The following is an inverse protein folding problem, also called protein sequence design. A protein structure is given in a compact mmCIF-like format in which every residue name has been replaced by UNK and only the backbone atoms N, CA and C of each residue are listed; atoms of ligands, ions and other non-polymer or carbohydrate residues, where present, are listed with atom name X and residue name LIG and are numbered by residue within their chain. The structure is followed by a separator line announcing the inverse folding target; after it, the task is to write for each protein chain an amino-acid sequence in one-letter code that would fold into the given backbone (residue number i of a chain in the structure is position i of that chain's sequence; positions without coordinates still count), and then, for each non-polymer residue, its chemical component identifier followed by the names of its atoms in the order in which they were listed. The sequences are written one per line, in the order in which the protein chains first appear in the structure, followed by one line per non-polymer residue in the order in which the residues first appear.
data_IF_800497647679
#
_entry.id   IF_800497647679
#
_cell.length_a   1.000
_cell.length_b   1.000
_cell.length_c   1.000
_cell.angle_alpha   90.00
_cell.angle_beta   90.00
_cell.angle_gamma   90.00
#
_symmetry.space_group_name_H-M   'P 1'
#
loop_
_entity.id
_entity.type
_entity.pdbx_description
1 polymer ?
#
# COMPACT_ATOMS: atom_id res chain seq x y z
N UNK A 1 -8.42 -16.56 68.09
CA UNK A 1 -7.48 -15.30 67.87
C UNK A 1 -6.53 -15.70 67.02
N UNK A 2 -6.71 -14.89 65.85
CA UNK A 2 -7.09 -13.71 65.33
C UNK A 2 -5.63 -13.12 64.88
N UNK A 3 -5.19 -12.97 63.84
CA UNK A 3 -4.97 -11.97 63.03
C UNK A 3 -3.19 -12.23 62.79
N UNK A 4 -2.33 -11.96 61.76
CA UNK A 4 -2.49 -10.97 60.37
C UNK A 4 -1.71 -11.58 59.27
N UNK A 5 -1.98 -11.58 58.01
CA UNK A 5 -2.05 -10.62 57.17
C UNK A 5 -0.67 -10.30 56.19
N UNK A 6 -0.08 -10.88 54.84
CA UNK A 6 -0.05 -9.83 54.06
C UNK A 6 0.20 -9.94 52.50
N UNK A 7 -0.84 -9.39 51.99
CA UNK A 7 -0.92 -8.88 50.35
C UNK A 7 -0.34 -9.68 49.72
N UNK A 8 -1.12 -10.18 48.77
CA UNK A 8 -0.68 -10.57 46.86
C UNK A 8 -1.41 -9.54 46.28
N UNK A 9 -0.37 -8.70 45.08
CA UNK A 9 -1.50 -8.01 44.49
C UNK A 9 -1.77 -8.45 43.33
N UNK A 10 -2.86 -8.65 43.05
CA UNK A 10 -3.31 -9.08 41.78
C UNK A 10 -3.44 -8.38 40.81
N UNK A 11 -3.18 -8.01 39.47
CA UNK A 11 -3.80 -7.21 38.88
C UNK A 11 -4.62 -7.16 38.21
N UNK A 12 -5.72 -6.47 37.87
CA UNK A 12 -6.59 -6.35 37.50
C UNK A 12 -6.69 -5.82 35.57
N UNK A 13 -7.23 -6.83 35.03
CA UNK A 13 -7.50 -6.50 33.53
C UNK A 13 -8.79 -5.29 33.25
N UNK A 14 -8.82 -4.32 32.21
CA UNK A 14 -9.69 -3.86 32.33
C UNK A 14 -10.65 -3.79 31.35
N UNK A 15 -12.32 -3.88 32.16
CA UNK A 15 -12.97 -4.18 30.96
C UNK A 15 -13.46 -3.66 29.86
N UNK A 16 -13.68 -3.75 29.01
CA UNK A 16 -13.83 -3.01 27.49
C UNK A 16 -15.22 -3.01 27.72
N UNK A 17 -15.99 -3.03 28.34
CA UNK A 17 -17.63 -2.70 27.99
C UNK A 17 -18.15 -1.60 28.31
N UNK A 18 -17.38 -0.28 28.70
CA UNK A 18 -17.46 0.99 28.45
C UNK A 18 -17.11 2.02 27.87
N UNK A 19 -16.92 1.54 26.25
CA UNK A 19 -16.91 2.79 24.99
C UNK A 19 -18.15 3.13 24.93
N UNK A 20 -18.27 4.70 24.73
CA UNK A 20 -19.48 5.25 23.81
C UNK A 20 -19.95 4.50 22.41
N UNK A 21 -20.99 3.71 22.33
CA UNK A 21 -21.41 3.35 21.12
C UNK A 21 -21.75 4.92 20.73
N UNK A 22 -21.19 4.96 19.53
CA UNK A 22 -21.43 6.10 18.50
C UNK A 22 -22.90 5.26 17.95
N UNK A 23 -24.33 6.31 17.55
CA UNK A 23 -25.10 6.23 17.11
C UNK A 23 -25.07 5.59 15.77
N UNK A 24 -25.64 4.51 15.25
CA UNK A 24 -26.28 3.77 13.85
C UNK A 24 -26.91 4.83 13.55
N UNK A 25 -27.05 5.39 12.92
CA UNK A 25 -28.07 6.00 11.52
C UNK A 25 -29.16 4.28 10.99
N UNK A 26 -30.19 4.53 11.97
CA UNK A 26 -31.15 3.40 11.48
C UNK A 26 -31.43 4.42 9.63
N UNK A 27 -30.79 3.41 9.16
CA UNK A 27 -32.16 3.23 8.02
C UNK A 27 -33.50 2.64 7.92
N UNK A 28 -34.28 3.88 8.06
CA UNK A 28 -35.54 3.41 7.30
C UNK A 28 -35.72 3.02 6.31
N UNK A 29 -36.25 1.65 6.42
CA UNK A 29 -37.25 1.03 5.23
C UNK A 29 -38.52 1.05 4.86
N UNK A 30 -38.68 2.25 3.73
CA UNK A 30 -40.01 2.06 3.76
C UNK A 30 -40.47 1.19 2.39
N UNK A 31 -41.50 -0.02 2.54
CA UNK A 31 -41.64 -0.52 1.28
C UNK A 31 -42.44 -0.14 0.91
N UNK A 32 -41.72 0.59 -0.37
CA UNK A 32 -43.36 0.74 -1.49
C UNK A 32 -42.42 -0.04 -2.78
N UNK A 33 -43.07 -0.86 -3.57
CA UNK A 33 -42.85 -1.72 -4.65
C UNK A 33 -41.86 -1.86 -5.59
N UNK A 34 -41.01 -2.56 -5.63
CA UNK A 34 -40.15 -2.99 -6.65
C UNK A 34 -38.84 -2.51 -7.26
N UNK A 35 -37.94 -1.62 -6.54
CA UNK A 35 -36.75 -1.29 -6.84
C UNK A 35 -35.82 -0.47 -5.75
N UNK A 36 -34.88 -1.13 -5.59
CA UNK A 36 -33.98 -0.93 -4.60
C UNK A 36 -33.17 0.70 -5.12
N UNK A 37 -33.70 1.91 -4.17
CA UNK A 37 -32.70 2.50 -4.46
C UNK A 37 -31.95 2.92 -3.35
N UNK A 38 -30.54 3.29 -3.44
CA UNK A 38 -29.81 3.25 -2.49
C UNK A 38 -29.65 5.15 -2.88
N UNK A 39 -30.01 6.23 -1.87
CA UNK A 39 -30.18 7.67 -2.14
C UNK A 39 -29.22 7.97 -0.52
N UNK A 40 -27.90 9.17 -1.76
CA UNK A 40 -26.84 9.47 -0.54
C UNK A 40 -27.48 10.16 0.26
N UNK A 41 -26.36 10.36 1.37
CA UNK A 41 -27.01 11.22 2.52
C UNK A 41 -26.42 13.02 2.28
N UNK A 42 -27.90 13.74 2.50
CA UNK A 42 -27.75 15.40 2.20
C UNK A 42 -26.98 15.87 2.68
N UNK A 43 -25.74 16.21 1.90
CA UNK A 43 -25.32 17.22 2.51
C UNK A 43 -25.83 18.87 2.48
N UNK A 44 -24.52 19.09 3.92
CA UNK A 44 -25.64 20.36 4.43
C UNK A 44 -24.54 21.50 3.61
N UNK A 45 -24.93 22.71 2.57
CA UNK A 45 -24.01 23.57 1.99
C UNK A 45 -23.52 24.35 2.77
N UNK A 46 -22.00 24.40 1.89
CA UNK A 46 -21.01 25.68 3.27
C UNK A 46 -21.23 27.00 2.99
N UNK A 47 -21.36 28.32 3.36
CA UNK A 47 -21.69 29.34 2.86
C UNK A 47 -20.45 30.30 2.31
N UNK A 48 -21.14 31.32 1.45
CA UNK A 48 -20.38 31.58 0.30
C UNK A 48 -19.89 33.05 0.74
N UNK A 49 -18.20 33.00 0.02
CA UNK A 49 -17.54 34.57 0.06
C UNK A 49 -16.29 34.17 0.73
N UNK A 50 -14.96 33.98 -0.39
CA UNK A 50 -13.85 34.86 -0.20
C UNK A 50 -13.13 34.17 -1.95
N UNK A 51 -11.81 35.70 -2.06
CA UNK A 51 -11.93 35.48 -3.32
C UNK A 51 -10.91 34.32 -4.11
N UNK A 52 -10.92 34.37 -5.05
CA UNK A 52 -9.59 33.31 -5.57
C UNK A 52 -8.55 34.27 -5.56
N UNK A 53 -7.46 33.12 -5.58
CA UNK A 53 -5.53 33.56 -5.59
C UNK A 53 -5.21 33.11 -7.20
N UNK A 54 -4.66 34.20 -7.52
CA UNK A 54 -3.69 34.37 -8.57
C UNK A 54 -3.10 33.23 -9.28
N UNK A 55 -3.20 32.75 -10.59
CA UNK A 55 -2.78 31.94 -11.30
C UNK A 55 -0.71 32.28 -11.18
N UNK A 56 -0.34 31.75 -11.00
CA UNK A 56 1.37 31.48 -11.41
C UNK A 56 1.74 32.04 -12.68
N UNK A 57 2.19 32.74 -13.04
CA UNK A 57 3.04 33.30 -13.92
C UNK A 57 4.05 32.64 -14.73
N UNK A 58 3.90 32.51 -16.25
CA UNK A 58 4.90 32.18 -17.01
C UNK A 58 6.73 31.97 -17.06
N UNK A 59 7.74 31.56 -17.32
CA UNK A 59 8.55 31.85 -17.10
C UNK A 59 9.48 32.81 -18.69
N UNK A 60 9.80 33.72 -17.85
CA UNK A 60 10.32 34.69 -18.38
C UNK A 60 12.08 34.56 -18.65
N UNK A 61 12.47 33.89 -20.09
CA UNK A 61 14.13 34.43 -20.24
C UNK A 61 14.32 34.55 -21.47
N UNK A 62 14.70 35.00 -22.26
CA UNK A 62 15.35 35.42 -24.22
C UNK A 62 16.33 34.98 -24.12
N UNK A 63 16.76 34.45 -25.24
CA UNK A 63 18.39 34.33 -26.07
C UNK A 63 19.12 35.23 -25.33
N UNK A 64 20.48 34.83 -25.60
CA UNK A 64 20.91 36.00 -27.20
C UNK A 64 21.82 34.59 -27.92
N UNK A 65 21.57 34.52 -29.61
CA UNK A 65 21.80 33.98 -30.27
C UNK A 65 23.23 34.61 -31.41
N UNK A 66 24.55 33.43 -31.70
CA UNK A 66 25.54 33.57 -32.29
C UNK A 66 25.32 32.85 -33.78
N UNK A 67 25.15 33.58 -35.24
CA UNK A 67 25.44 32.74 -36.16
C UNK A 67 26.81 33.51 -37.12
N UNK A 68 27.77 32.70 -37.33
CA UNK A 68 29.08 32.81 -38.29
C UNK A 68 29.83 31.35 -38.34
N UNK A 69 29.84 30.47 -38.77
CA UNK A 69 30.15 30.78 -40.54
C UNK A 69 31.22 29.85 -40.90
N UNK A 70 31.46 28.73 -42.01
CA UNK A 70 31.86 28.05 -42.83
C UNK A 70 33.36 27.33 -42.20
N UNK A 71 32.98 26.43 -42.62
CA UNK A 71 34.21 25.63 -43.37
C UNK A 71 35.76 25.33 -42.40
N UNK A 72 35.65 24.01 -41.97
CA UNK A 72 37.52 23.31 -41.71
C UNK A 72 37.66 22.27 -41.24
N UNK A 73 37.39 21.01 -41.88
CA UNK A 73 38.30 19.74 -41.53
C UNK A 73 39.22 20.09 -40.37
N UNK A 74 38.79 19.45 -39.39
CA UNK A 74 40.18 19.09 -38.60
C UNK A 74 39.51 18.08 -36.90
N UNK A 75 39.99 16.74 -37.37
CA UNK A 75 39.74 15.96 -36.49
C UNK A 75 40.69 16.33 -35.07
N UNK A 76 40.03 16.09 -34.60
CA UNK A 76 40.35 15.76 -32.68
C UNK A 76 38.91 15.04 -31.81
N UNK A 77 39.70 14.07 -31.61
CA UNK A 77 39.63 13.12 -30.83
C UNK A 77 38.91 13.61 -29.79
N UNK A 78 37.67 13.75 -29.26
CA UNK A 78 36.97 13.42 -28.23
C UNK A 78 37.08 12.16 -27.36
N UNK A 79 37.94 11.80 -26.14
CA UNK A 79 38.10 11.13 -25.40
C UNK A 79 36.69 10.23 -25.17
N UNK A 80 36.18 9.32 -25.76
CA UNK A 80 34.91 8.69 -25.01
C UNK A 80 35.23 8.16 -23.39
N UNK A 81 35.51 9.18 -22.54
CA UNK A 81 35.27 8.59 -21.37
C UNK A 81 33.97 7.87 -21.00
N UNK A 82 33.81 7.01 -21.02
CA UNK A 82 32.55 5.86 -20.73
C UNK A 82 31.96 7.03 -19.54
N UNK A 83 30.86 7.21 -20.12
CA UNK A 83 30.04 7.37 -18.89
C UNK A 83 29.63 6.96 -18.37
N UNK A 84 30.46 6.61 -16.75
CA UNK A 84 29.99 6.30 -15.91
C UNK A 84 28.35 6.40 -15.40
N UNK A 85 27.66 6.02 -15.91
CA UNK A 85 26.57 5.87 -15.30
C UNK A 85 26.67 5.25 -14.19
N UNK A 86 26.67 6.30 -12.66
CA UNK A 86 26.35 5.65 -11.25
C UNK A 86 25.51 5.42 -11.11
N UNK A 87 24.77 4.41 -11.37
CA UNK A 87 23.42 3.62 -11.10
C UNK A 87 23.59 3.51 -9.67
N UNK A 88 22.21 4.77 -9.51
CA UNK A 88 22.37 4.57 -7.78
C UNK A 88 21.56 3.69 -7.37
N UNK A 89 21.76 2.92 -5.99
CA UNK A 89 21.36 1.93 -5.20
C UNK A 89 19.58 2.43 -5.36
N UNK A 90 18.73 1.71 -5.95
CA UNK A 90 17.32 1.79 -5.88
C UNK A 90 16.92 1.21 -4.93
N UNK A 91 16.10 1.95 -3.79
CA UNK A 91 15.59 1.86 -2.65
C UNK A 91 14.26 1.51 -2.44
N UNK A 92 13.43 0.16 -2.73
CA UNK A 92 12.27 -0.22 -2.91
C UNK A 92 11.14 0.14 -1.55
N UNK A 93 10.45 0.62 -1.33
CA UNK A 93 9.60 0.93 0.01
C UNK A 93 8.38 0.53 -0.52
N UNK A 94 7.76 -1.17 -0.08
CA UNK A 94 6.64 -1.68 -0.88
C UNK A 94 5.61 -2.26 0.48
N UNK A 95 4.30 -1.61 0.79
CA UNK A 95 3.19 -2.42 1.75
C UNK A 95 3.36 -3.83 1.11
N UNK A 96 2.80 -4.16 2.08
CA UNK A 96 2.81 -5.87 1.81
C UNK A 96 1.19 -6.43 1.39
N UNK A 97 0.13 -5.55 2.07
CA UNK A 97 -0.76 -6.14 2.14
C UNK A 97 -1.83 -5.66 0.60
N UNK A 98 -2.22 -6.26 -0.15
CA UNK A 98 -3.32 -5.88 -1.46
C UNK A 98 -2.17 -5.08 -2.49
N UNK A 99 -0.54 -5.78 -2.25
CA UNK A 99 0.26 -5.20 -3.28
C UNK A 99 1.59 -6.60 -3.16
N UNK A 100 1.91 -7.34 -2.60
CA UNK A 100 2.63 -8.55 -2.24
C UNK A 100 2.00 -9.47 -1.93
N UNK A 101 1.29 -9.52 -0.98
CA UNK A 101 0.37 -10.78 -0.37
C UNK A 101 -0.96 -10.94 -0.86
N UNK A 102 -1.80 -11.87 -1.27
CA UNK A 102 -3.08 -11.94 -2.11
C UNK A 102 -4.33 -12.05 -0.75
N UNK A 103 -3.98 -12.45 0.04
CA UNK A 103 -4.68 -12.29 1.77
C UNK A 103 -4.18 -11.36 2.25
N UNK A 104 -5.37 -10.68 3.40
CA UNK A 104 -5.07 -9.66 4.97
C UNK A 104 -5.69 -10.03 5.99
N UNK A 105 -4.49 -10.17 6.98
CA UNK A 105 -4.54 -11.14 7.50
C UNK A 105 -4.83 -9.93 8.95
N UNK A 106 -5.25 -8.80 8.51
CA UNK A 106 -5.22 -8.06 9.56
C UNK A 106 -6.50 -7.65 9.50
N UNK A 107 -7.44 -7.60 8.16
CA UNK A 107 -9.01 -7.62 8.20
C UNK A 107 -9.23 -9.29 8.55
N UNK A 108 -9.04 -10.18 8.55
CA UNK A 108 -8.97 -11.30 8.66
C UNK A 108 -9.87 -12.05 6.82
N UNK A 109 -9.39 -11.49 6.11
CA UNK A 109 -9.98 -11.78 4.60
C UNK A 109 -9.03 -12.51 3.90
N UNK A 110 -9.40 -13.61 3.28
CA UNK A 110 -8.54 -14.57 2.62
C UNK A 110 -8.87 -13.96 1.16
N UNK A 111 -8.17 -14.60 0.78
CA UNK A 111 -7.97 -14.76 -1.47
C UNK A 111 -9.03 -13.83 -1.75
N UNK A 112 -10.52 -14.72 -1.94
CA UNK A 112 -11.66 -14.33 -2.48
C UNK A 112 -11.86 -13.28 -1.90
N UNK A 113 -11.81 -12.71 -0.63
CA UNK A 113 -12.94 -11.65 0.34
C UNK A 113 -11.65 -10.71 -0.46
N UNK A 114 -10.45 -10.81 0.02
CA UNK A 114 -9.34 -9.57 -0.87
C UNK A 114 -9.48 -9.02 -1.83
N UNK A 115 -9.44 -10.03 -3.05
CA UNK A 115 -9.31 -9.31 -4.09
C UNK A 115 -10.36 -8.77 -4.63
N UNK A 116 -12.11 -8.97 -4.41
CA UNK A 116 -13.49 -8.20 -4.09
C UNK A 116 -13.05 -6.75 -3.09
N UNK A 117 -12.42 -7.48 -2.04
CA UNK A 117 -11.94 -5.72 -1.62
C UNK A 117 -11.46 -4.89 -2.38
N UNK A 118 -10.31 -5.32 -2.99
CA UNK A 118 -9.23 -4.53 -3.77
C UNK A 118 -9.77 -4.24 -4.86
N UNK A 119 -10.52 -5.02 -5.79
CA UNK A 119 -11.82 -4.72 -6.92
C UNK A 119 -12.72 -2.97 -6.56
N UNK A 120 -12.98 -3.39 -5.46
CA UNK A 120 -14.00 -2.22 -4.70
C UNK A 120 -13.05 -0.58 -4.47
N UNK A 121 -11.47 -0.86 -4.56
CA UNK A 121 -10.92 0.52 -4.34
C UNK A 121 -10.51 0.95 -5.62
N UNK A 122 -10.38 0.21 -6.77
CA UNK A 122 -9.65 0.57 -7.87
C UNK A 122 -10.88 0.58 -9.04
N UNK A 123 -12.37 0.43 -8.64
CA UNK A 123 -13.01 0.90 -9.87
C UNK A 123 -13.50 1.84 -9.44
N UNK A 124 -13.86 3.14 -10.20
CA UNK A 124 -13.69 4.33 -10.48
C UNK A 124 -15.21 4.56 -11.16
N UNK A 125 -16.01 6.03 -10.73
CA UNK A 125 -17.24 6.22 -11.21
C UNK A 125 -17.94 7.28 -10.72
N UNK A 126 -18.86 7.37 -11.26
CA UNK A 126 -19.38 9.12 -10.72
C UNK A 126 -21.25 8.76 -11.00
N UNK A 127 -21.81 9.96 -9.64
CA UNK A 127 -23.13 9.73 -9.55
C UNK A 127 -24.00 10.26 -11.00
N UNK A 128 -24.93 9.84 -11.29
CA UNK A 128 -25.48 10.99 -12.79
C UNK A 128 -26.34 11.45 -11.98
N UNK A 129 -27.09 12.02 -12.72
CA UNK A 129 -28.15 13.33 -12.29
C UNK A 129 -29.61 12.65 -11.76
N UNK A 130 -29.91 11.50 -11.39
CA UNK A 130 -31.21 11.11 -10.92
C UNK A 130 -30.48 9.88 -9.22
N UNK A 131 -29.10 10.24 -9.38
CA UNK A 131 -28.11 10.15 -8.10
C UNK A 131 -27.62 8.78 -7.89
N UNK A 132 -27.46 8.39 -8.88
CA UNK A 132 -27.06 6.29 -9.10
C UNK A 132 -25.87 6.31 -9.61
N UNK A 133 -24.96 5.68 -9.18
CA UNK A 133 -24.10 5.73 -9.16
C UNK A 133 -23.59 4.58 -10.53
N UNK A 134 -22.72 5.15 -11.31
CA UNK A 134 -22.08 4.40 -12.48
C UNK A 134 -20.65 4.46 -12.52
N UNK A 135 -20.58 3.14 -13.24
CA UNK A 135 -18.57 2.68 -13.79
C UNK A 135 -18.68 4.24 -14.95
N UNK A 136 -17.66 4.19 -14.91
CA UNK A 136 -16.72 4.99 -15.51
C UNK A 136 -15.95 4.68 -17.02
N UNK A 137 -14.94 3.35 -16.68
CA UNK A 137 -14.09 2.71 -17.55
C UNK A 137 -14.19 1.26 -17.30
N UNK A 138 -13.89 0.39 -18.41
CA UNK A 138 -13.67 -0.74 -18.33
C UNK A 138 -12.18 -1.39 -18.22
N UNK A 139 -11.48 0.16 -18.48
CA UNK A 139 -9.79 -0.17 -18.84
C UNK A 139 -8.94 0.41 -17.85
N UNK A 140 -8.31 -0.49 -17.17
CA UNK A 140 -7.57 0.22 -15.69
C UNK A 140 -6.33 1.51 -16.66
N UNK A 141 -6.58 2.48 -15.29
CA UNK A 141 -5.39 3.62 -15.29
C UNK A 141 -4.60 3.63 -13.95
N UNK A 142 -3.63 4.55 -14.22
CA UNK A 142 -3.34 4.99 -12.94
C UNK A 142 -3.83 6.46 -12.54
N UNK A 143 -4.28 7.01 -13.51
CA UNK A 143 -5.10 7.99 -13.06
C UNK A 143 -6.78 8.07 -13.13
N UNK A 144 -7.31 8.92 -12.28
CA UNK A 144 -9.27 8.65 -12.12
C UNK A 144 -9.29 9.05 -13.62
N UNK A 145 -10.38 8.28 -14.19
CA UNK A 145 -10.73 8.55 -15.99
C UNK A 145 -11.43 10.39 -15.95
N UNK A 146 -11.95 10.97 -15.16
CA UNK A 146 -12.02 12.30 -14.99
C UNK A 146 -11.84 12.96 -13.92
N UNK A 147 -11.75 14.36 -13.89
CA UNK A 147 -11.27 14.66 -12.26
C UNK A 147 -12.37 14.56 -11.46
N UNK A 148 -13.46 14.36 -11.89
CA UNK A 148 -14.91 14.20 -10.49
C UNK A 148 -15.23 12.84 -10.42
N UNK A 149 -14.61 11.83 -11.37
CA UNK A 149 -14.45 10.37 -10.97
C UNK A 149 -13.84 10.20 -9.06
N UNK A 150 -14.83 9.55 -8.87
CA UNK A 150 -14.53 9.09 -7.35
C UNK A 150 -14.51 7.31 -7.35
N UNK A 151 -13.75 6.80 -6.05
CA UNK A 151 -13.49 5.15 -6.68
C UNK A 151 -14.70 4.94 -5.76
N UNK A 152 -15.32 3.50 -5.67
CA UNK A 152 -16.65 3.07 -5.16
C UNK A 152 -15.88 2.90 -3.80
N UNK A 153 -15.13 2.75 -3.44
CA UNK A 153 -14.69 2.42 -2.37
C UNK A 153 -15.09 4.08 -1.20
N UNK A 154 -14.54 5.27 -1.87
CA UNK A 154 -15.07 6.19 -1.42
C UNK A 154 -16.07 6.86 -0.89
N UNK A 155 -17.66 6.21 -1.40
CA UNK A 155 -19.03 6.43 -1.51
C UNK A 155 -19.23 5.40 -0.62
N UNK A 156 -18.61 4.24 -0.66
CA UNK A 156 -19.39 2.69 -0.20
C UNK A 156 -18.82 1.72 0.87
N UNK A 157 -17.53 1.91 1.14
CA UNK A 157 -16.30 1.61 1.43
C UNK A 157 -16.18 0.46 0.83
N UNK A 158 -15.27 -0.18 0.94
CA UNK A 158 -14.42 -1.55 0.99
C UNK A 158 -15.66 -2.64 0.82
N UNK A 159 -15.64 -3.50 -0.01
CA UNK A 159 -16.86 -4.40 -0.10
C UNK A 159 -16.05 -6.10 -0.56
N UNK A 160 -16.02 -6.69 0.54
CA UNK A 160 -15.60 -8.07 0.23
C UNK A 160 -16.59 -9.13 -0.24
N UNK A 161 -17.68 -8.84 -0.81
CA UNK A 161 -18.56 -9.17 -1.69
C UNK A 161 -19.07 -8.28 -2.83
N UNK A 162 -17.84 -7.39 -3.08
CA UNK A 162 -18.50 -6.36 -4.52
C UNK A 162 -18.69 -7.54 -6.08
N UNK A 163 -18.37 -8.24 -6.21
CA UNK A 163 -18.79 -8.85 -7.95
C UNK A 163 -19.98 -9.65 -7.80
N UNK A 164 -20.49 -9.84 -6.19
CA UNK A 164 -22.02 -10.35 -6.46
C UNK A 164 -23.00 -9.05 -6.05
N UNK A 165 -22.51 -7.77 -5.77
CA UNK A 165 -23.21 -6.88 -5.74
C UNK A 165 -23.89 -5.95 -7.08
N UNK A 166 -25.14 -5.83 -7.39
CA UNK A 166 -25.62 -5.41 -8.69
C UNK A 166 -24.73 -4.16 -9.24
N UNK A 167 -24.17 -3.51 -8.70
CA UNK A 167 -22.77 -2.23 -9.50
C UNK A 167 -21.82 -3.53 -9.43
N UNK A 168 -21.07 -4.07 -9.00
CA UNK A 168 -19.82 -4.95 -9.02
C UNK A 168 -19.93 -6.32 -9.90
N UNK A 169 -21.54 -6.65 -10.41
CA UNK A 169 -21.14 -8.17 -10.99
C UNK A 169 -20.74 -7.72 -12.39
N UNK A 170 -20.43 -6.94 -13.29
CA UNK A 170 -19.89 -6.53 -14.50
C UNK A 170 -18.46 -6.69 -14.20
N UNK A 171 -17.49 -6.39 -13.25
CA UNK A 171 -16.54 -7.09 -12.40
C UNK A 171 -16.23 -8.85 -12.33
N UNK A 172 -17.58 -9.78 -12.70
CA UNK A 172 -17.45 -11.00 -12.28
C UNK A 172 -16.34 -11.49 -12.96
N UNK A 173 -16.37 -11.58 -14.20
CA UNK A 173 -15.20 -12.18 -15.11
C UNK A 173 -14.12 -11.76 -15.37
N UNK A 174 -13.63 -10.73 -14.60
CA UNK A 174 -12.47 -10.14 -14.64
C UNK A 174 -12.07 -10.68 -13.39
N UNK A 175 -12.89 -10.31 -11.67
CA UNK A 175 -12.74 -11.40 -10.67
C UNK A 175 -12.15 -12.82 -10.90
N UNK A 176 -12.89 -13.87 -11.63
CA UNK A 176 -12.81 -14.95 -11.91
C UNK A 176 -11.36 -15.16 -12.91
N UNK A 177 -11.55 -14.30 -13.69
CA UNK A 177 -9.97 -14.16 -14.38
C UNK A 177 -8.74 -14.48 -13.35
N UNK A 178 -8.57 -13.14 -12.86
CA UNK A 178 -7.63 -13.22 -11.82
C UNK A 178 -7.90 -13.96 -10.37
N UNK A 179 -8.61 -14.24 -9.96
CA UNK A 179 -8.46 -15.42 -9.19
C UNK A 179 -7.95 -16.61 -9.88
N UNK A 180 -8.11 -17.02 -10.85
CA UNK A 180 -7.47 -18.08 -11.42
C UNK A 180 -5.87 -17.67 -11.88
N UNK A 181 -5.52 -16.78 -11.46
CA UNK A 181 -4.46 -16.66 -11.75
C UNK A 181 -3.47 -16.51 -10.82
N UNK A 182 -4.04 -16.46 -9.45
CA UNK A 182 -4.00 -16.47 -8.33
C UNK A 182 -3.62 -17.74 -7.63
N UNK A 183 -4.84 -18.72 -8.27
CA UNK A 183 -4.50 -20.42 -7.80
C UNK A 183 -3.19 -20.69 -7.53
N UNK A 184 -3.12 -21.44 -6.47
CA UNK A 184 -1.93 -22.26 -6.52
C UNK A 184 -2.12 -23.75 -7.37
N UNK A 185 -0.98 -23.65 -8.32
CA UNK A 185 -0.59 -25.13 -9.01
C UNK A 185 -0.56 -26.70 -7.58
N UNK A 186 -0.73 -27.52 -7.97
CA UNK A 186 -0.70 -28.51 -7.09
C UNK A 186 -1.18 -28.71 -5.79
N UNK A 187 -0.60 -29.48 -5.45
CA UNK A 187 -0.95 -29.74 -3.45
C UNK A 187 0.02 -28.60 -3.05
N UNK A 188 -1.25 -28.26 -1.91
CA UNK A 188 -1.22 -27.46 -0.52
C UNK A 188 0.30 -26.92 -0.04
N UNK A 189 1.18 -25.83 -0.13
CA UNK A 189 2.17 -25.55 0.59
C UNK A 189 1.97 -24.48 1.88
N UNK A 190 2.13 -25.59 3.19
CA UNK A 190 2.05 -24.02 3.76
C UNK A 190 2.74 -23.02 4.12
N UNK A 191 3.98 -23.18 2.94
CA UNK A 191 4.94 -21.85 2.92
C UNK A 191 4.23 -20.90 2.28
N UNK A 192 4.03 -21.36 0.92
CA UNK A 192 3.99 -20.43 -0.24
C UNK A 192 2.71 -20.34 -0.70
N UNK A 193 1.40 -21.73 -0.22
CA UNK A 193 -0.04 -21.21 -0.51
C UNK A 193 -0.64 -20.81 0.66
N UNK A 194 -2.12 -20.50 0.72
CA UNK A 194 -2.90 -19.29 1.93
C UNK A 194 -4.34 -20.50 1.35
N UNK A 195 -5.19 -20.90 2.18
CA UNK A 195 -6.64 -21.61 1.74
C UNK A 195 -7.42 -20.19 1.23
N UNK A 196 -7.78 -20.18 0.32
CA UNK A 196 -8.93 -19.33 0.45
C UNK A 196 -10.80 -20.00 1.08
N UNK A 197 -11.59 -19.03 0.97
CA UNK A 197 -12.72 -19.06 1.28
C UNK A 197 -13.97 -20.30 0.48
N UNK A 198 -13.65 -20.23 -0.84
CA UNK A 198 -13.62 -20.82 -1.78
C UNK A 198 -13.08 -22.66 -1.72
N UNK A 199 -12.66 -22.88 -0.81
CA UNK A 199 -11.59 -24.37 -0.79
C UNK A 199 -10.59 -24.44 -1.40
N UNK A 200 -10.18 -23.38 -2.46
CA UNK A 200 -9.05 -23.50 -3.34
C UNK A 200 -7.95 -23.08 -2.30
N UNK A 201 -6.88 -23.51 -2.85
CA UNK A 201 -6.02 -22.57 -2.51
C UNK A 201 -4.54 -21.73 -3.30
N UNK A 202 -3.96 -20.71 -2.93
CA UNK A 202 -3.55 -19.44 -3.37
C UNK A 202 -2.33 -19.38 -3.11
N UNK A 203 -1.36 -18.28 -3.92
CA UNK A 203 0.18 -18.11 -3.77
C UNK A 203 0.02 -17.22 -2.66
N UNK A 204 0.56 -17.43 -1.11
CA UNK A 204 0.96 -16.89 -0.78
C UNK A 204 1.50 -15.27 -0.97
N UNK A 205 2.45 -15.34 -1.79
CA UNK A 205 3.26 -14.12 -2.34
C UNK A 205 2.78 -14.36 -3.83
N UNK A 206 2.60 -12.82 -4.05
CA UNK A 206 2.66 -12.57 -5.56
C UNK A 206 3.02 -13.10 -6.62
N UNK A 207 3.49 -14.21 -7.87
CA UNK A 207 4.08 -14.42 -8.75
C UNK A 207 4.96 -13.23 -9.27
N UNK A 208 4.14 -12.08 -9.16
CA UNK A 208 4.95 -10.53 -10.04
C UNK A 208 5.82 -10.22 -9.23
N UNK A 209 6.17 -10.67 -7.85
CA UNK A 209 7.27 -10.06 -6.80
C UNK A 209 8.23 -10.94 -6.88
N UNK A 210 8.32 -12.26 -7.16
CA UNK A 210 9.69 -13.06 -7.53
C UNK A 210 10.25 -12.66 -9.22
N UNK A 211 9.43 -12.20 -9.70
CA UNK A 211 9.82 -11.79 -11.42
C UNK A 211 10.56 -10.34 -11.32
N UNK A 212 10.01 -9.61 -10.40
CA UNK A 212 10.95 -8.38 -9.81
C UNK A 212 12.08 -8.51 -9.59
N UNK A 213 12.23 -9.28 -8.30
CA UNK A 213 13.24 -9.85 -7.67
C UNK A 213 14.22 -9.91 -8.91
N UNK A 214 14.22 -10.87 -9.75
CA UNK A 214 14.61 -12.16 -10.46
C UNK A 214 14.94 -10.76 -11.86
N UNK A 215 14.18 -10.37 -12.16
CA UNK A 215 14.26 -9.19 -13.25
C UNK A 215 15.32 -7.92 -12.51
N UNK A 216 15.15 -7.35 -11.17
CA UNK A 216 16.53 -6.23 -10.68
C UNK A 216 17.63 -7.12 -10.36
N UNK A 217 17.73 -8.07 -10.49
CA UNK A 217 18.76 -9.05 -10.72
C UNK A 217 19.87 -9.47 -11.55
N UNK A 218 19.07 -9.90 -12.86
CA UNK A 218 19.38 -10.30 -14.22
C UNK A 218 19.89 -8.38 -14.65
N UNK A 219 19.52 -7.29 -14.38
CA UNK A 219 19.65 -5.90 -14.84
C UNK A 219 20.87 -5.58 -14.01
N UNK A 220 21.38 -6.33 -13.23
CA UNK A 220 22.88 -6.02 -12.42
C UNK A 220 22.67 -4.70 -11.48
N UNK A 221 21.25 -4.20 -11.12
CA UNK A 221 20.58 -3.29 -10.71
C UNK A 221 21.58 -3.70 -9.39
N UNK A 222 22.08 -2.37 -8.46
CA UNK A 222 22.28 -2.77 -7.11
C UNK A 222 20.94 -1.91 -6.44
N UNK A 223 19.78 -2.62 -6.01
CA UNK A 223 19.08 -2.76 -5.14
C UNK A 223 18.55 -3.26 -3.70
N UNK A 224 17.39 -2.37 -2.46
CA UNK A 224 16.62 -3.07 -1.23
C UNK A 224 15.79 -2.73 -1.50
N UNK A 225 15.35 -3.78 -1.28
CA UNK A 225 13.23 -3.77 -0.46
C UNK A 225 13.44 -4.00 0.57
N UNK A 226 12.50 -2.60 1.42
CA UNK A 226 12.32 -2.85 2.35
C UNK A 226 10.55 -2.70 2.17
N UNK A 227 10.15 -3.85 3.36
CA UNK A 227 8.50 -4.68 3.16
C UNK A 227 8.01 -3.18 4.37
N UNK A 228 6.89 -3.14 4.32
CA UNK A 228 6.19 -1.94 5.45
C UNK A 228 4.60 -2.36 5.72
N UNK A 229 3.97 -2.49 6.62
CA UNK A 229 2.76 -2.83 7.18
C UNK A 229 2.51 -2.40 8.17
N UNK A 230 1.31 -2.08 8.40
CA UNK A 230 0.53 -2.24 9.65
C UNK A 230 0.19 -3.41 10.47
N UNK A 231 0.31 -4.65 9.75
CA UNK A 231 -0.23 -5.79 10.25
C UNK A 231 0.56 -6.70 10.54
N UNK A 232 0.48 -7.99 10.66
CA UNK A 232 1.20 -9.08 11.64
C UNK A 232 2.03 -9.99 10.09
N UNK A 233 1.81 -9.96 9.16
CA UNK A 233 1.60 -10.76 7.54
C UNK A 233 3.34 -10.44 7.43
N UNK A 234 4.33 -9.35 8.40
CA UNK A 234 5.34 -9.23 8.04
C UNK A 234 6.55 -10.13 7.89
N UNK A 235 6.63 -10.84 9.10
CA UNK A 235 7.29 -12.13 9.42
C UNK A 235 7.30 -13.40 8.34
N UNK A 236 6.19 -13.46 7.97
CA UNK A 236 5.55 -14.57 6.96
C UNK A 236 5.62 -14.52 5.61
N UNK A 237 5.85 -13.10 5.21
CA UNK A 237 6.52 -12.82 4.18
C UNK A 237 7.76 -13.16 4.04
N UNK A 238 8.60 -12.55 5.46
CA UNK A 238 9.87 -12.87 5.15
C UNK A 238 10.42 -13.91 4.93
N UNK A 239 9.94 -14.88 5.99
CA UNK A 239 10.14 -16.28 5.57
C UNK A 239 9.77 -17.03 4.55
N UNK A 240 8.68 -16.75 3.92
CA UNK A 240 8.29 -17.35 2.54
C UNK A 240 9.04 -16.74 1.41
N UNK A 241 9.40 -15.74 1.30
CA UNK A 241 10.77 -15.11 0.87
C UNK A 241 11.98 -15.64 0.50
N UNK A 242 12.53 -15.67 2.02
CA UNK A 242 13.58 -16.21 2.57
C UNK A 242 13.65 -17.80 1.74
N UNK A 243 12.72 -18.61 2.02
CA UNK A 243 12.86 -20.01 1.06
C UNK A 243 12.71 -20.02 -0.34
N UNK A 244 12.14 -19.07 -0.69
CA UNK A 244 11.54 -18.75 -1.93
C UNK A 244 13.16 -18.04 -3.24
N UNK A 245 14.15 -17.44 -2.43
CA UNK A 245 15.42 -17.15 -2.93
C UNK A 245 15.99 -18.54 -2.42
N UNK A 246 15.86 -19.64 -1.71
CA UNK A 246 16.44 -20.51 -1.38
C UNK A 246 16.26 -22.03 -2.48
N UNK A 247 15.69 -21.39 -3.57
CA UNK A 247 15.06 -22.28 -4.24
C UNK A 247 13.99 -22.87 -4.12
N UNK A 248 13.59 -23.25 -2.83
CA UNK A 248 12.31 -24.17 -2.50
C UNK A 248 11.04 -23.85 -3.03
N UNK A 249 10.92 -23.08 -3.80
CA UNK A 249 9.28 -22.63 -4.09
C UNK A 249 9.59 -23.34 -5.80
N UNK A 250 8.55 -24.18 -6.08
CA UNK A 250 8.62 -25.28 -6.79
C UNK A 250 8.39 -24.41 -8.49
N UNK A 251 7.40 -23.63 -8.55
CA UNK A 251 7.49 -22.58 -10.20
C UNK A 251 8.89 -21.73 -9.43
N UNK A 252 9.75 -21.39 -8.67
CA UNK A 252 10.28 -20.15 -9.26
C UNK A 252 11.78 -20.37 -8.62
N UNK A 253 12.35 -21.82 -8.63
CA UNK A 253 13.42 -22.53 -8.52
C UNK A 253 15.03 -21.80 -8.67
N UNK A 254 14.81 -21.07 -10.26
CA UNK A 254 15.94 -20.85 -10.38
C UNK A 254 16.24 -18.93 -9.84
N UNK A 255 14.88 -18.73 -8.62
CA UNK A 255 15.24 -17.82 -7.65
C UNK A 255 16.85 -18.29 -6.52
N UNK A 256 16.97 -19.70 -6.73
CA UNK A 256 18.47 -19.76 -5.93
C UNK A 256 19.69 -18.99 -6.38
N UNK A 257 19.81 -18.25 -8.05
CA UNK A 257 20.77 -17.88 -8.47
C UNK A 257 20.85 -16.50 -8.00
N UNK A 258 19.83 -15.97 -7.31
CA UNK A 258 19.33 -14.20 -6.80
C UNK A 258 19.92 -14.05 -5.32
N UNK A 259 20.89 -13.70 -5.39
CA UNK A 259 22.22 -13.85 -4.35
C UNK A 259 21.75 -12.23 -3.81
N UNK A 260 20.47 -12.09 -2.72
CA UNK A 260 20.04 -11.43 -1.85
C UNK A 260 19.55 -11.82 -0.25
N UNK A 261 20.27 -10.96 0.59
CA UNK A 261 20.26 -11.40 2.14
C UNK A 261 18.94 -11.39 2.09
N UNK A 262 18.33 -11.84 3.04
CA UNK A 262 16.55 -11.59 3.68
C UNK A 262 16.85 -11.48 5.52
N UNK A 263 16.83 -10.28 5.80
CA UNK A 263 16.63 -10.01 7.35
C UNK A 263 15.56 -10.13 7.85
N UNK A 264 15.20 -11.59 8.77
CA UNK A 264 14.52 -12.36 9.11
C UNK A 264 13.87 -11.16 10.27
N UNK A 265 14.41 -10.21 10.81
CA UNK A 265 14.00 -9.79 12.21
C UNK A 265 13.29 -8.42 11.56
N UNK A 266 12.01 -8.71 11.82
CA UNK A 266 11.44 -7.51 11.51
C UNK A 266 11.39 -6.10 12.52
N UNK A 267 11.77 -4.99 12.09
CA UNK A 267 11.98 -3.88 12.12
C UNK A 267 10.53 -3.34 12.46
N UNK A 268 10.55 -1.68 13.24
CA UNK A 268 9.71 -1.50 13.99
C UNK A 268 9.58 0.19 13.57
N UNK A 269 8.53 1.01 13.06
CA UNK A 269 8.75 1.70 12.70
C UNK A 269 7.91 2.92 13.87
N UNK A 270 7.80 3.59 14.90
CA UNK A 270 7.41 4.14 15.88
C UNK A 270 7.08 5.78 15.82
N UNK A 271 6.16 6.70 15.43
CA UNK A 271 6.11 8.02 15.62
C UNK A 271 5.58 8.58 16.81
N UNK A 272 5.38 9.30 17.11
CA UNK A 272 5.04 10.60 17.89
C UNK A 272 5.14 11.87 17.53
N UNK A 273 4.32 13.22 18.24
CA UNK A 273 4.81 14.22 17.38
C UNK A 273 6.09 14.54 17.17
N UNK A 274 7.00 14.37 18.24
CA UNK A 274 8.11 14.87 18.20
C UNK A 274 9.30 14.48 17.36
N UNK A 275 9.33 13.08 17.09
CA UNK A 275 9.86 12.14 16.73
C UNK A 275 9.61 11.02 15.48
N UNK A 276 10.42 10.29 14.92
CA UNK A 276 10.44 9.27 14.38
C UNK A 276 11.43 8.07 14.89
N UNK A 277 10.83 7.29 15.45
CA UNK A 277 11.97 6.25 15.97
C UNK A 277 11.95 4.76 14.98
N UNK A 278 13.17 4.59 14.36
CA UNK A 278 12.87 3.19 14.13
C UNK A 278 13.97 2.04 15.02
N UNK A 279 13.62 1.03 14.97
CA UNK A 279 14.37 0.08 15.53
C UNK A 279 14.37 -1.45 15.02
N UNK A 280 15.40 -2.09 15.08
CA UNK A 280 15.78 -3.47 14.83
C UNK A 280 16.35 -4.17 15.36
N UNK A 281 15.78 -5.09 16.09
CA UNK A 281 17.09 -5.79 17.38
C UNK A 281 17.67 -4.87 17.90
N UNK A 282 18.83 -4.63 17.85
CA UNK A 282 20.02 -3.73 19.00
C UNK A 282 19.95 -2.67 18.15
N UNK A 283 19.68 -2.14 16.92
CA UNK A 283 19.60 -1.09 16.16
C UNK A 283 18.73 -0.33 16.42
N UNK A 284 18.92 0.75 16.64
CA UNK A 284 17.97 1.95 17.01
C UNK A 284 18.15 3.56 16.22
N UNK A 285 17.10 3.94 15.97
CA UNK A 285 17.44 5.53 14.93
C UNK A 285 16.22 6.25 15.73
N UNK A 286 16.79 7.50 15.90
CA UNK A 286 15.55 8.45 15.90
C UNK A 286 16.03 9.75 15.01
N UNK A 287 15.19 10.13 14.48
CA UNK A 287 14.52 11.45 13.66
C UNK A 287 14.63 12.83 13.91
N UNK A 288 15.02 12.62 15.18
CA UNK A 288 15.33 14.10 16.27
C UNK A 288 16.59 14.07 16.57
N UNK A 289 17.17 15.08 16.73
CA UNK A 289 16.84 16.72 15.97
C UNK A 289 16.75 16.23 14.15
N UNK A 290 17.57 15.37 14.15
CA UNK A 290 17.32 14.92 12.15
C UNK A 290 16.82 14.36 11.48
N UNK A 291 15.45 14.53 10.67
CA UNK A 291 15.08 13.39 9.89
C UNK A 291 16.00 13.03 9.02
N UNK A 292 16.79 13.45 8.77
CA UNK A 292 18.12 12.82 7.68
C UNK A 292 18.28 11.30 7.96
N UNK A 293 18.77 11.08 9.76
CA UNK A 293 18.96 10.04 9.64
C UNK A 293 18.52 8.36 9.31
N UNK A 294 16.96 9.20 9.77
CA UNK A 294 16.35 7.46 9.42
C UNK A 294 15.71 7.31 7.38
N UNK A 295 16.07 8.65 6.46
CA UNK A 295 16.67 8.47 5.13
C UNK A 295 17.65 8.15 5.39
N UNK A 296 18.75 8.02 5.53
CA UNK A 296 20.61 7.61 5.33
C UNK A 296 19.97 6.40 5.77
N UNK A 297 19.80 5.41 7.13
CA UNK A 297 19.34 4.02 7.72
C UNK A 297 18.65 3.40 7.05
N UNK A 298 17.59 3.81 6.24
CA UNK A 298 16.79 3.07 4.92
C UNK A 298 18.01 3.04 3.55
N UNK A 299 18.39 4.39 3.32
CA UNK A 299 19.26 4.09 2.27
C UNK A 299 20.54 3.39 2.12
N UNK A 300 21.43 3.17 3.89
CA UNK A 300 22.31 1.78 3.92
C UNK A 300 21.59 0.70 3.94
N UNK A 301 20.89 0.27 3.66
CA UNK A 301 19.69 -0.85 4.01
C UNK A 301 20.37 -2.22 2.71
N UNK A 302 20.92 -3.48 2.64
CA UNK A 302 21.02 -4.20 1.84
C UNK A 302 20.16 -5.26 1.62
N UNK A 303 19.66 -5.57 0.41
CA UNK A 303 18.75 -6.72 0.12
C UNK A 303 17.60 -6.81 0.60
N UNK A 304 17.10 -7.36 1.36
CA UNK A 304 15.43 -7.65 1.68
C UNK A 304 15.03 -7.29 2.87
N UNK A 305 14.30 -6.79 3.79
CA UNK A 305 14.33 -6.10 5.14
C UNK A 305 12.67 -5.73 5.58
N UNK A 306 11.54 -5.55 6.48
CA UNK A 306 10.87 -5.48 7.25
C UNK A 306 10.32 -4.62 8.28
N UNK A 307 9.55 -3.44 8.47
CA UNK A 307 9.26 -2.88 9.47
C UNK A 307 7.69 -3.43 9.11
N UNK A 308 7.29 -2.76 11.00
CA UNK A 308 5.90 -2.68 10.98
C UNK A 308 5.61 -1.23 11.58
N UNK A 309 4.92 -0.97 11.19
CA UNK A 309 4.71 0.65 11.23
C UNK A 309 3.60 1.23 12.51
N UNK A 310 3.26 2.10 12.70
CA UNK A 310 2.61 2.93 14.03
C UNK A 310 1.25 3.18 13.46
N UNK A 311 0.19 2.11 13.31
CA UNK A 311 -1.08 2.46 13.15
C UNK A 311 -1.66 3.54 14.29
N UNK A 312 -1.32 3.13 15.08
CA UNK A 312 -2.34 4.52 15.85
C UNK A 312 -1.71 5.81 15.78
N UNK A 313 -1.07 6.12 15.65
CA UNK A 313 0.03 7.13 15.44
C UNK A 313 -0.98 8.16 13.86
N UNK A 314 -0.69 6.75 12.54
CA UNK A 314 -1.59 7.37 11.45
C UNK A 314 -3.06 7.43 11.30
N UNK A 315 -3.93 7.11 12.61
CA UNK A 315 -5.11 7.29 13.13
C UNK A 315 -5.07 8.77 13.38
N UNK A 316 -4.43 8.82 14.74
CA UNK A 316 -4.46 10.25 15.30
C UNK A 316 -4.07 11.66 14.22
N UNK A 317 -2.87 11.53 13.25
CA UNK A 317 -2.66 12.00 11.82
C UNK A 317 -3.52 12.25 11.15
N UNK A 318 -4.43 11.38 10.97
CA UNK A 318 -5.81 12.04 9.76
C UNK A 318 -6.80 12.69 10.59
N UNK A 319 -7.15 12.64 12.15
CA UNK A 319 -8.31 12.87 12.97
C UNK A 319 -7.66 14.32 12.58
N UNK A 320 -6.36 14.63 12.98
CA UNK A 320 -5.81 16.24 13.08
C UNK A 320 -4.85 16.73 11.66
N UNK A 321 -5.90 17.66 10.99
CA UNK A 321 -5.27 17.86 9.59
C UNK A 321 -4.28 18.76 9.56
N UNK A 322 -3.63 19.26 10.58
CA UNK A 322 -2.41 20.08 10.90
C UNK A 322 -0.95 19.20 10.76
N UNK A 323 -1.25 17.97 11.37
CA UNK A 323 0.08 16.94 11.30
C UNK A 323 -0.38 15.83 10.13
N UNK A 324 -0.90 15.82 9.35
CA UNK A 324 -0.88 15.45 8.14
C UNK A 324 0.23 15.48 7.00
N UNK A 325 0.65 16.54 7.25
CA UNK A 325 1.81 17.53 6.24
C UNK A 325 3.61 16.66 6.96
N UNK A 326 3.57 15.77 8.37
CA UNK A 326 4.45 15.43 8.86
C UNK A 326 4.43 13.70 8.72
N UNK A 327 3.47 13.56 7.92
CA UNK A 327 3.85 11.86 7.67
C UNK A 327 5.68 11.73 7.12
N UNK A 328 6.09 10.91 7.43
CA UNK A 328 7.21 10.30 7.33
C UNK A 328 7.17 9.80 6.25
N UNK A 329 7.59 9.53 5.05
CA UNK A 329 7.67 8.38 3.61
C UNK A 329 6.29 8.00 3.15
N UNK A 330 5.69 9.13 2.16
CA UNK A 330 4.69 9.15 1.55
C UNK A 330 4.12 7.39 1.60
N UNK A 331 3.55 6.58 2.06
CA UNK A 331 2.16 5.85 1.33
C UNK A 331 0.86 7.26 1.20
N UNK A 332 0.84 7.04 0.22
CA UNK A 332 -0.57 7.72 -0.61
C UNK A 332 -1.54 6.96 -0.57
N UNK A 333 -2.11 6.55 0.67
CA UNK A 333 -3.21 5.79 1.18
C UNK A 333 -4.36 6.64 0.56
N UNK A 334 -4.37 7.27 -0.52
CA UNK A 334 -5.61 7.90 -0.87
C UNK A 334 -6.21 6.66 -1.55
N UNK A 335 -7.98 6.82 -1.28
CA UNK A 335 -8.95 5.92 -2.07
C UNK A 335 -8.80 4.46 -2.21
#
# INVERSE_FOLDING_TARGET
MSMEESAACRAVSPDLSRLPRTPALAAGTEKDGNRERLVAPRRIPSPPGSPDPEEPGKPLCPHPGGRLGAEGQDSLGFPEYPLIVRTKKLVLHMDINNTILVSDSATGQGPVAALNSYLSTVCWGQFNQEGEWQWLSEFPSLLPPTPDATSFSSNFGRDTKFTSSTLGRPFQTLFSSYLQLLEWPGQPDAVFSVPGEDGHHYHRVLPAFFNLLAGLCQQGRRFAVIFRTFGKDLTSLLQTTHNALQGQHPQFSALKEVVLPVDLRPGKIRCSPKKVMVSRGKEFVSGSPDARVVYDYFSAMEGLGGFQDHFAWCLWARENKNAAQSLPLNSTASA
#
